data_IF_952412570613
#
_entry.id   IF_952412570613
#
_cell.length_a   1.000
_cell.length_b   1.000
_cell.length_c   1.000
_cell.angle_alpha   90.00
_cell.angle_beta   90.00
_cell.angle_gamma   90.00
#
_symmetry.space_group_name_H-M   'P 1'
#
loop_
_entity.id
_entity.type
_entity.pdbx_description
1 polymer ?
#
# COMPACT_ATOMS: atom_id res chain seq x y z
N UNK A 1 6.96 -19.96 2.69
CA UNK A 1 8.47 -19.90 2.45
C UNK A 1 8.56 -18.47 1.78
N UNK A 2 7.94 -17.96 0.45
CA UNK A 2 8.33 -17.12 -0.51
C UNK A 2 7.66 -15.99 0.59
N UNK A 3 6.28 -15.94 1.45
CA UNK A 3 6.07 -15.17 2.16
C UNK A 3 6.93 -14.54 2.89
N UNK A 4 7.35 -15.21 3.82
CA UNK A 4 8.41 -14.55 4.43
C UNK A 4 9.51 -14.67 4.34
N UNK A 5 10.57 -14.77 2.69
CA UNK A 5 11.11 -13.87 2.00
C UNK A 5 10.79 -12.44 1.48
N UNK A 6 9.11 -12.48 1.51
CA UNK A 6 8.93 -11.13 1.23
C UNK A 6 8.88 -10.47 2.13
N UNK A 7 8.13 -10.15 3.37
CA UNK A 7 7.99 -10.26 4.43
C UNK A 7 9.72 -9.20 4.79
N UNK A 8 10.54 -10.43 5.10
CA UNK A 8 12.26 -9.72 5.06
C UNK A 8 12.50 -8.95 4.44
N UNK A 9 12.27 -9.15 2.74
CA UNK A 9 12.18 -7.52 2.25
C UNK A 9 11.66 -6.95 2.25
N UNK A 10 10.93 -6.59 2.59
CA UNK A 10 9.92 -5.25 3.03
C UNK A 10 10.53 -4.65 4.29
N UNK A 11 11.01 -5.16 5.35
CA UNK A 11 11.69 -4.88 6.31
C UNK A 11 13.37 -4.27 6.26
N UNK A 12 13.50 -5.22 4.74
CA UNK A 12 15.05 -4.43 4.35
C UNK A 12 14.98 -3.21 3.70
N UNK A 13 14.10 -3.15 2.83
CA UNK A 13 13.59 -1.51 2.14
C UNK A 13 13.15 -0.39 3.40
N UNK A 14 12.36 -0.95 4.41
CA UNK A 14 12.13 -0.01 5.45
C UNK A 14 13.43 0.53 6.25
N UNK A 15 14.24 -0.67 6.66
CA UNK A 15 15.32 -0.27 7.37
C UNK A 15 16.61 0.55 6.40
N UNK A 16 16.44 0.36 5.21
CA UNK A 16 17.57 1.02 4.15
C UNK A 16 16.83 2.58 4.08
N UNK A 17 15.85 2.92 4.10
CA UNK A 17 14.81 4.08 4.06
C UNK A 17 14.64 5.00 4.89
N UNK A 18 14.55 4.46 5.86
CA UNK A 18 14.85 4.64 7.91
C UNK A 18 16.24 5.42 8.26
N UNK A 19 17.20 4.62 7.51
CA UNK A 19 18.45 4.81 7.30
C UNK A 19 18.92 6.17 6.49
N UNK A 20 18.96 5.88 5.64
CA UNK A 20 18.86 6.79 4.44
C UNK A 20 18.14 7.90 4.52
N UNK A 21 17.21 8.32 5.21
CA UNK A 21 16.19 9.14 5.08
C UNK A 21 16.25 9.77 6.52
N UNK A 22 17.11 9.57 7.82
CA UNK A 22 16.81 9.87 9.01
C UNK A 22 17.01 10.82 9.37
N UNK A 23 17.65 11.92 8.69
CA UNK A 23 18.08 13.64 8.55
C UNK A 23 17.28 14.45 7.80
N UNK A 24 16.66 13.83 6.85
CA UNK A 24 15.28 14.13 6.33
C UNK A 24 14.21 15.48 6.55
N UNK A 25 14.41 16.78 6.65
CA UNK A 25 12.77 17.30 6.67
C UNK A 25 11.48 16.64 6.22
N UNK A 26 10.26 16.52 6.88
CA UNK A 26 9.12 16.21 6.01
C UNK A 26 9.22 17.17 4.95
N UNK A 27 9.20 18.35 4.41
CA UNK A 27 8.91 18.68 3.03
C UNK A 27 10.22 18.11 2.26
N UNK A 28 11.50 17.80 2.64
CA UNK A 28 12.56 17.30 1.88
C UNK A 28 12.02 15.72 1.25
N UNK A 29 11.84 14.90 2.50
CA UNK A 29 11.41 13.97 2.62
C UNK A 29 9.95 13.80 1.60
N UNK A 30 9.15 14.65 1.44
CA UNK A 30 8.28 14.86 0.26
C UNK A 30 8.49 15.50 -1.10
N UNK A 31 9.36 16.03 -1.07
CA UNK A 31 10.35 16.52 -2.54
C UNK A 31 10.74 14.79 -3.26
N UNK A 32 11.83 13.75 -2.24
CA UNK A 32 11.98 12.84 -2.81
C UNK A 32 11.03 11.78 -2.87
N UNK A 33 10.02 12.15 -2.11
CA UNK A 33 9.11 10.97 -2.16
C UNK A 33 8.13 11.37 -3.64
N UNK A 34 7.84 12.31 -4.10
CA UNK A 34 7.47 12.89 -5.50
C UNK A 34 8.09 12.51 -6.68
N UNK A 35 10.00 13.12 -6.45
CA UNK A 35 9.97 12.90 -7.69
C UNK A 35 11.17 11.99 -7.82
N UNK A 36 11.96 11.26 -6.80
CA UNK A 36 12.57 10.47 -6.95
C UNK A 36 12.43 8.75 -7.08
N UNK A 37 11.13 8.56 -6.27
CA UNK A 37 10.47 7.04 -6.28
C UNK A 37 8.98 7.21 -7.32
N UNK A 38 8.93 5.76 -8.12
CA UNK A 38 8.23 5.34 -8.38
C UNK A 38 7.18 4.12 -8.55
N UNK A 39 6.23 3.61 -8.46
CA UNK A 39 5.60 2.31 -8.18
C UNK A 39 6.66 1.27 -9.22
N UNK A 40 7.17 1.27 -10.31
CA UNK A 40 8.00 0.49 -10.76
C UNK A 40 9.70 0.67 -9.89
N UNK A 41 9.90 1.50 -8.83
CA UNK A 41 11.20 1.42 -8.14
C UNK A 41 11.16 0.22 -7.22
N UNK A 42 9.38 0.68 -6.28
CA UNK A 42 9.02 -0.50 -5.26
C UNK A 42 8.98 -1.88 -5.87
N UNK A 43 8.42 -1.63 -6.95
CA UNK A 43 8.65 -3.93 -7.19
C UNK A 43 9.47 -4.22 -7.72
N UNK A 44 10.46 -3.32 -8.72
CA UNK A 44 12.02 -3.93 -8.80
C UNK A 44 12.71 -4.07 -7.24
N UNK A 45 12.59 -3.51 -6.10
CA UNK A 45 13.40 -3.43 -5.24
C UNK A 45 12.40 -4.81 -4.61
N UNK A 46 11.23 -5.14 -4.16
CA UNK A 46 10.68 -6.16 -4.01
C UNK A 46 11.01 -7.53 -4.42
N UNK A 47 10.75 -7.14 -5.66
CA UNK A 47 10.93 -8.35 -6.71
C UNK A 47 12.79 -8.89 -7.07
N UNK A 48 13.33 -7.88 -6.78
CA UNK A 48 14.86 -8.42 -6.74
C UNK A 48 15.26 -9.31 -6.26
N UNK A 49 14.86 -10.11 -4.93
CA UNK A 49 15.61 -10.88 -4.41
C UNK A 49 15.16 -12.34 -4.97
N UNK A 50 13.68 -12.31 -6.19
CA UNK A 50 13.31 -13.59 -6.69
C UNK A 50 13.66 -12.94 -8.34
N UNK A 51 14.61 -12.52 -8.64
CA UNK A 51 15.14 -11.78 -10.11
C UNK A 51 14.89 -13.02 -10.77
N UNK A 52 15.59 -14.40 -10.34
CA UNK A 52 15.58 -15.52 -11.20
C UNK A 52 14.72 -15.74 -11.76
N UNK A 53 13.48 -15.68 -11.01
CA UNK A 53 12.04 -16.75 -10.98
C UNK A 53 11.10 -16.05 -10.81
N UNK A 54 11.53 -14.82 -10.92
CA UNK A 54 10.32 -13.90 -10.97
C UNK A 54 10.07 -13.05 -12.56
N UNK A 55 8.81 -13.10 -12.84
CA UNK A 55 8.57 -11.82 -14.25
C UNK A 55 7.76 -10.63 -13.54
N UNK A 56 8.26 -9.69 -13.89
CA UNK A 56 8.00 -8.32 -13.70
C UNK A 56 6.88 -7.79 -14.96
N UNK A 57 5.69 -7.32 -14.71
CA UNK A 57 4.59 -6.72 -15.51
C UNK A 57 4.64 -5.08 -15.48
N UNK A 58 5.34 -4.28 -15.72
CA UNK A 58 5.78 -2.98 -15.45
C UNK A 58 5.18 -2.24 -16.47
N UNK A 59 4.42 -2.82 -17.44
CA UNK A 59 3.79 -2.25 -18.67
C UNK A 59 2.34 -2.04 -18.76
N UNK A 60 1.62 -0.72 -18.59
CA UNK A 60 0.45 -0.40 -17.90
C UNK A 60 -1.09 -0.71 -18.93
N UNK A 61 -0.40 -1.62 -20.37
CA UNK A 61 -1.81 -2.27 -21.20
C UNK A 61 -2.06 -3.71 -20.80
N UNK A 62 -1.68 -4.44 -19.37
CA UNK A 62 -1.84 -5.71 -19.24
C UNK A 62 -2.50 -5.45 -17.53
N UNK A 63 -2.81 -4.47 -17.18
CA UNK A 63 -3.53 -4.86 -15.34
C UNK A 63 -4.78 -6.03 -15.84
N UNK A 64 -5.44 -6.17 -17.14
CA UNK A 64 -6.27 -7.00 -17.35
C UNK A 64 -5.66 -8.28 -17.72
N UNK A 65 -4.46 -8.71 -17.59
CA UNK A 65 -4.02 -10.01 -17.79
C UNK A 65 -2.56 -10.15 -16.98
N UNK A 66 -2.45 -9.20 -15.94
CA UNK A 66 -0.47 -9.56 -15.22
C UNK A 66 -0.68 -8.46 -13.80
N UNK A 67 -0.04 -9.19 -12.86
CA UNK A 67 0.31 -8.89 -11.73
C UNK A 67 1.55 -8.40 -11.87
N UNK A 68 2.55 -7.49 -11.29
CA UNK A 68 3.68 -6.78 -10.77
C UNK A 68 4.34 -7.35 -10.71
N UNK A 69 4.58 -8.50 -10.12
CA UNK A 69 5.57 -9.21 -9.51
C UNK A 69 5.29 -10.88 -9.81
N UNK A 70 5.34 -11.32 -10.76
CA UNK A 70 4.74 -13.39 -10.86
C UNK A 70 5.91 -14.26 -10.68
N UNK A 71 5.78 -15.36 -9.33
CA UNK A 71 6.86 -16.13 -9.33
C UNK A 71 5.80 -17.54 -9.95
N UNK A 72 6.07 -17.59 -11.32
CA UNK A 72 5.20 -18.94 -11.73
C UNK A 72 6.24 -20.34 -11.08
N UNK A 73 6.92 -20.68 -10.75
CA UNK A 73 7.13 -21.61 -10.89
C UNK A 73 7.09 -22.29 -8.88
N UNK A 74 5.84 -21.29 -8.34
CA UNK A 74 5.35 -21.42 -6.85
C UNK A 74 3.74 -20.63 -6.70
N UNK A 75 3.36 -20.80 -8.02
CA UNK A 75 1.81 -20.16 -8.00
C UNK A 75 1.84 -18.75 -7.28
N UNK A 76 2.77 -18.00 -7.10
CA UNK A 76 2.83 -16.75 -6.22
C UNK A 76 2.64 -15.73 -6.73
N UNK A 77 1.87 -14.52 -6.70
CA UNK A 77 1.70 -13.05 -7.25
C UNK A 77 1.48 -12.46 -6.57
N UNK A 78 2.28 -11.06 -6.22
CA UNK A 78 2.29 -9.94 -5.83
C UNK A 78 1.43 -8.63 -6.55
N UNK A 79 0.43 -8.18 -6.03
CA UNK A 79 0.66 -6.68 -6.69
C UNK A 79 1.13 -5.86 -5.95
N UNK A 80 1.41 -4.44 -6.31
CA UNK A 80 2.43 -3.52 -5.78
C UNK A 80 1.75 -2.16 -5.92
N UNK A 81 1.49 -1.63 -4.41
CA UNK A 81 0.80 0.01 -4.70
C UNK A 81 1.70 0.91 -4.16
N UNK A 82 1.89 1.80 -4.74
CA UNK A 82 2.90 3.02 -4.02
C UNK A 82 1.49 4.16 -3.74
N UNK A 83 1.49 4.55 -2.51
CA UNK A 83 0.62 5.53 -2.17
C UNK A 83 1.32 6.86 -2.02
N UNK A 84 0.74 7.59 -2.62
CA UNK A 84 1.21 9.00 -2.76
C UNK A 84 0.54 10.00 -2.96
N UNK A 85 0.98 11.75 -2.19
CA UNK A 85 -0.09 12.68 -2.14
C UNK A 85 0.53 13.92 -3.07
N UNK A 86 0.28 13.65 -4.50
CA UNK A 86 0.95 14.35 -5.60
C UNK A 86 0.41 15.82 -5.21
N UNK A 87 1.16 17.06 -5.78
CA UNK A 87 1.38 18.09 -5.76
C UNK A 87 0.08 18.37 -7.18
N UNK A 88 -1.08 18.79 -7.35
CA UNK A 88 -1.77 19.47 -8.75
C UNK A 88 -0.87 20.25 -9.35
N UNK A 89 -1.26 20.48 -10.46
CA UNK A 89 -0.57 21.72 -11.34
C UNK A 89 -1.46 22.99 -10.30
N UNK A 90 -1.86 23.09 -9.89
CA UNK A 90 -2.78 23.90 -9.10
C UNK A 90 -2.08 24.11 -8.14
N UNK A 91 -1.01 23.80 -7.59
CA UNK A 91 -0.86 23.67 -6.30
C UNK A 91 -0.84 22.88 -4.67
N UNK A 92 -2.23 22.74 -5.45
CA UNK A 92 -2.84 22.23 -3.99
C UNK A 92 -2.30 20.45 -4.10
N UNK A 93 -2.26 19.66 -2.52
CA UNK A 93 -1.59 18.48 -2.67
C UNK A 93 -2.80 17.42 -2.71
N UNK A 94 -2.94 16.64 -4.14
CA UNK A 94 -4.05 15.25 -3.97
C UNK A 94 -3.87 14.45 -3.45
N UNK A 95 -4.52 13.65 -2.19
CA UNK A 95 -4.72 12.27 -2.11
C UNK A 95 -4.96 11.56 -3.25
N UNK A 96 -4.32 10.23 -2.70
CA UNK A 96 -4.64 9.50 -4.26
C UNK A 96 -6.85 8.94 -3.62
N UNK A 97 -7.52 8.79 -4.74
CA UNK A 97 -8.36 8.31 -5.04
C UNK A 97 -8.42 6.98 -4.56
N UNK A 98 -10.02 7.20 -3.76
CA UNK A 98 -10.22 5.34 -3.24
C UNK A 98 -10.28 4.25 -4.37
N UNK A 99 -10.92 4.28 -5.38
CA UNK A 99 -10.75 3.61 -6.66
C UNK A 99 -9.92 2.64 -6.93
N UNK A 100 -9.02 2.88 -7.00
CA UNK A 100 -7.43 2.60 -7.80
C UNK A 100 -6.94 1.83 -6.94
N UNK A 101 -7.28 2.13 -5.29
CA UNK A 101 -6.57 0.98 -4.23
C UNK A 101 -8.05 -0.39 -4.01
N UNK A 102 -9.17 0.08 -3.97
CA UNK A 102 -10.21 -0.66 -4.35
C UNK A 102 -10.49 -1.74 -4.96
N UNK A 103 -10.17 -1.03 -6.38
CA UNK A 103 -9.57 -2.29 -7.05
C UNK A 103 -8.68 -3.39 -6.94
N UNK A 104 -7.75 -3.51 -6.42
CA UNK A 104 -6.35 -4.24 -6.02
C UNK A 104 -6.72 -4.76 -4.63
N UNK A 105 -7.66 -4.64 -3.53
CA UNK A 105 -8.01 -4.88 -2.65
C UNK A 105 -9.18 -5.70 -2.97
N UNK A 106 -9.89 -5.63 -4.38
CA UNK A 106 -10.68 -6.71 -4.88
C UNK A 106 -10.30 -8.01 -5.45
N UNK A 107 -9.54 -7.10 -6.12
CA UNK A 107 -8.28 -8.82 -6.56
C UNK A 107 -7.80 -9.70 -5.70
N UNK A 108 -7.23 -9.13 -4.49
CA UNK A 108 -6.52 -10.48 -3.85
C UNK A 108 -7.91 -10.65 -2.98
N UNK A 109 -9.01 -10.11 -2.99
CA UNK A 109 -10.03 -10.97 -2.06
C UNK A 109 -10.96 -11.77 -2.94
N UNK A 110 -11.04 -11.76 -4.14
CA UNK A 110 -11.18 -12.57 -5.63
C UNK A 110 -10.32 -13.50 -5.61
N UNK A 111 -9.34 -13.29 -5.44
CA UNK A 111 -7.93 -14.58 -5.61
C UNK A 111 -8.07 -15.34 -4.30
N UNK A 112 -8.52 -14.96 -2.98
CA UNK A 112 -8.50 -15.74 -1.66
C UNK A 112 -10.01 -16.60 -1.87
N UNK A 113 -10.74 -16.10 -2.35
CA UNK A 113 -12.34 -16.84 -2.77
C UNK A 113 -12.11 -18.21 -3.77
N UNK A 114 -10.95 -17.51 -4.64
CA UNK A 114 -10.96 -19.08 -5.46
C UNK A 114 -9.50 -19.78 -4.25
N UNK A 115 -9.18 -20.14 -3.48
CA UNK A 115 -8.70 -20.75 -2.94
C UNK A 115 -7.03 -20.31 -3.41
N UNK A 116 -6.48 -19.20 -3.42
CA UNK A 116 -5.33 -18.75 -3.62
C UNK A 116 -4.37 -17.84 -2.31
N UNK A 117 -5.76 -18.56 -1.21
CA UNK A 117 -4.98 -18.01 -0.02
C UNK A 117 -3.44 -18.27 0.43
N UNK A 118 -2.26 -17.35 0.90
CA UNK A 118 -1.25 -17.61 0.77
C UNK A 118 0.09 -17.94 -0.36
N UNK A 119 -0.63 -17.41 -1.43
CA UNK A 119 -0.03 -17.27 -2.71
C UNK A 119 -0.26 -15.78 -3.43
N UNK A 120 -1.14 -15.03 -2.86
CA UNK A 120 -0.95 -13.74 -3.55
C UNK A 120 -0.61 -12.96 -1.88
N UNK A 121 -0.08 -11.80 -2.83
CA UNK A 121 0.33 -10.69 -2.18
C UNK A 121 -0.06 -9.21 -2.33
N UNK A 122 -0.79 -8.50 -1.59
CA UNK A 122 -0.72 -7.02 -2.19
C UNK A 122 -0.32 -6.15 -1.34
N UNK A 123 1.12 -5.57 -1.21
CA UNK A 123 2.24 -4.72 -1.05
C UNK A 123 1.59 -3.12 -0.74
N UNK A 124 1.93 -2.65 -0.35
CA UNK A 124 1.44 -1.32 -0.01
C UNK A 124 2.37 -0.31 0.30
N UNK A 125 3.14 0.56 -0.44
CA UNK A 125 4.16 1.64 0.16
C UNK A 125 3.70 2.90 0.10
N UNK A 126 4.80 3.23 0.86
CA UNK A 126 4.39 5.17 0.84
C UNK A 126 5.55 5.61 2.28
N UNK A 127 5.90 7.26 2.13
CA UNK A 127 6.40 7.87 2.81
C UNK A 127 5.64 8.55 3.95
N UNK A 128 6.25 8.45 4.87
CA UNK A 128 5.47 9.26 6.15
C UNK A 128 5.80 10.76 6.06
N UNK A 129 5.64 11.26 4.65
CA UNK A 129 6.03 12.71 4.48
C UNK A 129 4.95 13.74 4.44
N UNK A 130 3.80 13.35 5.36
CA UNK A 130 2.97 14.21 5.45
C UNK A 130 2.13 14.07 6.85
N UNK A 131 1.72 14.74 7.70
CA UNK A 131 1.31 14.44 8.96
C UNK A 131 -0.03 13.79 9.10
N UNK A 132 -0.78 13.12 8.46
CA UNK A 132 -1.66 12.05 8.45
C UNK A 132 -2.17 11.06 7.04
N UNK A 133 -1.89 10.29 7.94
CA UNK A 133 -3.07 8.89 5.99
C UNK A 133 -3.73 9.14 5.25
N UNK A 134 -4.78 10.02 6.02
CA UNK A 134 -5.79 10.80 5.11
C UNK A 134 -5.36 11.67 3.98
N UNK A 135 -4.40 12.09 4.15
CA UNK A 135 -3.88 13.06 3.01
C UNK A 135 -2.69 12.00 2.16
N UNK A 136 -2.64 11.16 2.11
CA UNK A 136 -2.47 9.92 1.27
C UNK A 136 -3.19 9.20 0.51
N UNK A 137 -4.32 9.08 1.35
CA UNK A 137 -5.42 8.10 0.74
C UNK A 137 -6.67 8.98 1.06
N UNK A 138 -7.94 9.06 -0.19
CA UNK A 138 -8.79 9.55 0.43
C UNK A 138 -9.68 8.55 1.10
N UNK A 139 -9.85 8.89 2.48
CA UNK A 139 -10.44 7.92 3.65
C UNK A 139 -12.38 8.63 3.99
N UNK A 140 -12.10 9.57 3.19
CA UNK A 140 -13.51 10.57 3.68
C UNK A 140 -14.71 9.92 2.66
N UNK A 141 -15.77 10.63 3.42
CA UNK A 141 -17.26 10.58 2.75
C UNK A 141 -17.57 11.45 2.65
N UNK A 142 -17.48 12.41 1.02
CA UNK A 142 -17.63 13.60 0.74
C UNK A 142 -16.49 14.90 0.31
N UNK A 143 -16.94 15.74 -0.31
CA UNK A 143 -15.45 16.64 -0.34
C UNK A 143 -15.05 17.70 1.12
N UNK A 144 -13.90 18.06 1.29
CA UNK A 144 -13.91 19.26 2.14
C UNK A 144 -12.40 18.67 2.61
N UNK A 145 -12.01 19.64 3.26
CA UNK A 145 -10.32 19.20 3.91
C UNK A 145 -10.50 18.42 5.10
N UNK A 146 -11.47 18.31 6.14
CA UNK A 146 -11.28 16.96 6.85
C UNK A 146 -12.84 16.54 6.70
N UNK A 147 -13.35 15.83 5.67
CA UNK A 147 -14.48 15.15 5.43
C UNK A 147 -14.86 13.74 6.76
N UNK A 148 -15.81 13.21 6.77
CA UNK A 148 -16.03 12.17 8.35
C UNK A 148 -15.80 11.07 7.30
N UNK A 149 -14.96 10.31 8.74
CA UNK A 149 -14.44 8.88 8.33
C UNK A 149 -15.43 7.90 7.39
N UNK A 150 -14.67 7.62 6.62
CA UNK A 150 -15.34 6.01 5.88
C UNK A 150 -14.94 4.88 6.39
N UNK A 151 -15.96 4.31 7.14
CA UNK A 151 -15.91 3.12 7.64
C UNK A 151 -15.06 2.10 7.00
N UNK A 152 -16.20 1.72 5.84
CA UNK A 152 -15.61 0.49 4.83
C UNK A 152 -14.05 0.69 4.26
N UNK A 153 -14.09 1.99 3.99
CA UNK A 153 -12.23 2.20 3.27
C UNK A 153 -11.16 2.44 4.68
N UNK A 154 -11.90 2.38 5.87
CA UNK A 154 -10.47 2.74 6.92
C UNK A 154 -10.65 0.82 7.29
N UNK A 155 -11.38 -0.25 7.43
CA UNK A 155 -11.35 -1.15 7.43
C UNK A 155 -10.04 -2.11 7.17
N UNK A 156 -9.91 -1.40 5.74
CA UNK A 156 -9.06 -2.35 4.96
C UNK A 156 -7.12 -1.94 5.27
N UNK A 157 -7.35 -0.85 6.26
CA UNK A 157 -6.02 -0.29 6.82
C UNK A 157 -6.05 -0.65 8.15
N UNK A 158 -5.64 -1.85 8.87
CA UNK A 158 -5.84 -1.99 10.47
C UNK A 158 -4.45 -1.52 11.35
N UNK A 159 -3.87 -0.98 10.65
CA UNK A 159 -2.73 -0.02 11.01
C UNK A 159 -3.23 1.36 11.26
N UNK A 160 -4.43 1.68 11.22
CA UNK A 160 -5.13 3.56 10.99
C UNK A 160 -6.01 2.83 12.38
N UNK A 161 -6.37 3.71 13.47
CA UNK A 161 -7.31 4.32 14.54
C UNK A 161 -7.65 5.83 14.32
N UNK A 162 -8.95 5.88 15.21
CA UNK A 162 -9.26 7.21 15.02
C UNK A 162 -9.68 7.64 16.76
N UNK A 163 -9.69 9.21 16.83
CA UNK A 163 -9.87 9.51 18.07
C UNK A 163 -11.32 10.43 17.84
N UNK A 164 -12.03 10.58 16.81
CA UNK A 164 -13.12 11.16 16.03
C UNK A 164 -13.97 10.78 15.26
N UNK A 165 -14.42 11.36 14.34
CA UNK A 165 -15.35 11.72 13.33
C UNK A 165 -14.85 11.90 12.35
N UNK A 166 -13.87 12.84 11.79
CA UNK A 166 -13.06 13.23 11.11
C UNK A 166 -11.80 12.90 10.40
N UNK A 167 -11.51 12.87 9.12
CA UNK A 167 -10.40 12.06 8.84
C UNK A 167 -9.25 13.16 9.35
N UNK A 168 -9.44 14.02 9.53
CA UNK A 168 -8.14 14.37 10.32
C UNK A 168 -7.68 13.94 11.54
N UNK A 169 -8.48 13.64 12.19
CA UNK A 169 -8.42 12.38 13.61
C UNK A 169 -7.85 10.90 13.48
N UNK A 170 -7.62 10.24 12.10
CA UNK A 170 -6.66 9.15 12.30
C UNK A 170 -5.37 9.65 12.30
N UNK A 171 -5.25 8.57 13.11
CA UNK A 171 -3.46 8.13 13.08
C UNK A 171 -3.07 6.62 13.12
N UNK A 172 -1.58 6.94 13.23
CA UNK A 172 -1.36 5.33 13.10
C UNK A 172 -0.72 4.83 14.09
N UNK A 173 -1.40 3.46 14.24
CA UNK A 173 -0.89 2.74 15.52
C UNK A 173 0.93 2.24 15.35
N UNK A 174 1.43 2.87 15.62
CA UNK A 174 2.77 2.62 15.88
C UNK A 174 2.92 1.48 16.39
N UNK A 175 2.47 1.28 17.97
CA UNK A 175 2.70 -0.06 18.99
C UNK A 175 2.30 -1.39 18.35
N UNK A 176 1.40 -1.20 17.17
CA UNK A 176 1.28 -2.47 16.23
C UNK A 176 1.90 -2.16 14.89
N UNK A 177 3.05 -2.04 14.99
CA UNK A 177 4.27 -1.93 13.73
C UNK A 177 4.87 -3.48 13.59
N UNK A 178 5.30 -3.90 13.06
CA UNK A 178 5.94 -5.63 12.47
C UNK A 178 5.19 -6.15 13.05
N UNK A 179 3.67 -6.29 13.51
CA UNK A 179 3.10 -7.22 13.97
C UNK A 179 1.84 -7.81 12.81
N UNK A 180 0.99 -9.52 12.95
CA UNK A 180 0.76 -9.70 11.85
C UNK A 180 -0.97 -9.00 12.55
N UNK A 181 -1.85 -8.32 11.59
CA UNK A 181 -2.65 -8.07 12.01
C UNK A 181 -3.57 -8.35 10.69
N UNK A 182 -4.88 -9.03 11.31
CA UNK A 182 -6.25 -9.53 10.69
C UNK A 182 -6.92 -8.45 10.08
N UNK A 183 -7.36 -8.52 8.54
CA UNK A 183 -8.04 -7.57 8.19
C UNK A 183 -8.97 -8.40 7.57
N UNK A 184 -10.56 -7.71 8.16
CA UNK A 184 -11.46 -8.45 7.62
C UNK A 184 -11.91 -7.70 6.37
N UNK A 185 -11.44 -8.23 5.25
CA UNK A 185 -12.04 -7.82 4.09
C UNK A 185 -14.01 -8.14 3.95
N UNK A 186 -14.41 -7.10 3.68
CA UNK A 186 -15.77 -7.04 3.17
C UNK A 186 -16.13 -8.30 2.13
N UNK A 187 -17.11 -9.21 2.15
CA UNK A 187 -17.55 -10.61 1.88
C UNK A 187 -16.53 -11.65 1.53
N UNK A 188 -15.49 -11.38 1.65
CA UNK A 188 -15.28 -13.05 2.08
C UNK A 188 -15.63 -13.17 3.49
N UNK A 189 -16.04 -14.58 3.42
CA UNK A 189 -16.50 -15.52 4.18
C UNK A 189 -15.77 -15.07 6.07
N UNK A 190 -16.99 -15.42 6.88
CA UNK A 190 -15.97 -15.12 8.22
C UNK A 190 -15.93 -16.64 7.94
N UNK A 191 -14.92 -16.85 8.81
CA UNK A 191 -14.06 -17.87 9.39
C UNK A 191 -15.13 -18.60 10.55
N UNK A 192 -15.60 -19.73 10.05
CA UNK A 192 -16.76 -20.04 11.51
C UNK A 192 -15.45 -20.87 12.74
#
# INVERSE_FOLDING_TARGET
MIEKYLISNCLFIIDEFNERYEKESKEDLKKIADEEYSEADLVVRLGYPFRHMATFNMQGKSKDKGNDIVVKKKNFMIEVKLLRNWKSSAGNSNSMLWDPIQKDFNWISDEIKKGKQGYRAFVIGWFNAVDRFSQIVQLGKGSGRFPEIDQEKSDYFPFLNKRGKKTKDIFYMYPNAYKELTVTIPGTLKEV
#
